data_IF_234755949958
#
_entry.id   IF_234755949958
#
_cell.length_a   1.000
_cell.length_b   1.000
_cell.length_c   1.000
_cell.angle_alpha   90.00
_cell.angle_beta   90.00
_cell.angle_gamma   90.00
#
_symmetry.space_group_name_H-M   'P 1'
#
loop_
_entity.id
_entity.type
_entity.pdbx_description
1 polymer ?
#
# COMPACT_ATOMS: atom_id res chain seq x y z
N UNK A 1 22.13 -27.34 -25.73
CA UNK A 1 21.97 -28.01 -24.18
C UNK A 1 22.54 -27.45 -23.15
N UNK A 2 23.77 -26.39 -22.93
CA UNK A 2 24.27 -25.30 -22.08
C UNK A 2 23.50 -24.51 -21.83
N UNK A 3 22.76 -23.93 -23.00
CA UNK A 3 21.99 -22.83 -23.29
C UNK A 3 20.56 -22.37 -22.84
N UNK A 4 20.08 -24.01 -22.70
CA UNK A 4 18.85 -24.54 -22.91
C UNK A 4 18.39 -24.41 -21.11
N UNK A 5 19.53 -25.08 -20.29
CA UNK A 5 19.46 -25.53 -19.02
C UNK A 5 19.51 -24.06 -17.92
N UNK A 6 20.17 -23.17 -18.65
CA UNK A 6 20.89 -21.99 -17.99
C UNK A 6 19.28 -20.69 -18.06
N UNK A 7 18.48 -20.68 -19.54
CA UNK A 7 17.57 -19.97 -19.68
C UNK A 7 16.50 -20.79 -18.66
N UNK A 8 16.24 -21.40 -18.62
CA UNK A 8 14.95 -22.64 -17.70
C UNK A 8 15.67 -22.32 -15.75
N UNK A 9 17.22 -22.32 -15.58
CA UNK A 9 16.97 -21.93 -14.63
C UNK A 9 17.20 -20.03 -13.91
N UNK A 10 17.34 -19.60 -15.04
CA UNK A 10 16.94 -18.13 -14.85
C UNK A 10 15.55 -17.33 -14.87
N UNK A 11 14.49 -18.39 -15.49
CA UNK A 11 13.53 -18.22 -15.55
C UNK A 11 12.69 -18.72 -14.43
N UNK A 12 13.22 -19.71 -13.79
CA UNK A 12 12.77 -20.34 -12.49
C UNK A 12 12.48 -19.14 -11.33
N UNK A 13 14.00 -19.06 -11.61
CA UNK A 13 14.66 -17.59 -10.45
C UNK A 13 13.54 -16.56 -10.69
N UNK A 14 13.41 -15.78 -11.77
CA UNK A 14 12.50 -14.72 -11.81
C UNK A 14 10.98 -14.95 -11.47
N UNK A 15 10.70 -15.99 -11.53
CA UNK A 15 9.49 -16.60 -11.27
C UNK A 15 9.57 -16.18 -9.86
N UNK A 16 10.87 -16.96 -8.73
CA UNK A 16 10.16 -17.28 -7.72
C UNK A 16 10.33 -15.80 -6.87
N UNK A 17 10.94 -15.26 -7.70
CA UNK A 17 11.20 -13.62 -7.61
C UNK A 17 10.25 -12.53 -7.24
N UNK A 18 9.28 -13.14 -8.79
CA UNK A 18 8.01 -12.32 -8.73
C UNK A 18 7.01 -12.65 -7.53
N UNK A 19 6.80 -13.97 -7.30
CA UNK A 19 6.33 -14.65 -6.11
C UNK A 19 6.40 -14.14 -4.55
N UNK A 20 7.70 -14.12 -4.34
CA UNK A 20 8.09 -13.51 -3.18
C UNK A 20 7.76 -11.68 -2.92
N UNK A 21 7.95 -10.91 -4.21
CA UNK A 21 7.77 -9.99 -4.34
C UNK A 21 6.23 -9.45 -4.35
N UNK A 22 5.49 -10.12 -4.98
CA UNK A 22 4.45 -10.10 -4.80
C UNK A 22 3.64 -9.99 -3.23
N UNK A 23 3.76 -11.15 -2.81
CA UNK A 23 3.40 -11.92 -1.01
C UNK A 23 3.99 -10.36 -0.07
N UNK A 24 5.01 -10.11 -0.24
CA UNK A 24 5.84 -9.18 0.20
C UNK A 24 5.04 -7.74 0.18
N UNK A 25 4.59 -7.59 -1.10
CA UNK A 25 3.79 -6.39 -1.43
C UNK A 25 2.46 -6.79 -0.92
N UNK A 26 1.59 -7.36 -0.49
CA UNK A 26 0.84 -8.02 0.10
C UNK A 26 0.56 -7.80 1.32
N UNK A 27 1.65 -8.57 2.11
CA UNK A 27 2.11 -7.68 3.75
C UNK A 27 1.86 -6.47 3.85
N UNK A 28 2.43 -5.49 3.04
CA UNK A 28 2.31 -4.54 3.42
C UNK A 28 1.18 -3.29 3.31
N UNK A 29 0.52 -4.05 1.99
CA UNK A 29 -0.65 -3.50 1.85
C UNK A 29 -2.10 -3.73 2.73
N UNK A 30 -1.55 -5.09 3.74
CA UNK A 30 -2.63 -5.39 4.70
C UNK A 30 -2.16 -4.15 5.70
N UNK A 31 -1.14 -4.48 5.88
CA UNK A 31 -0.35 -3.56 7.64
C UNK A 31 -1.20 -2.09 7.32
N UNK A 32 -0.93 -1.49 5.90
CA UNK A 32 -1.49 -0.30 5.41
C UNK A 32 -3.20 -0.15 5.53
N UNK A 33 -3.54 -1.00 5.51
CA UNK A 33 -4.79 -0.86 5.18
C UNK A 33 -5.74 -1.03 6.98
N UNK A 34 -4.90 -1.97 7.50
CA UNK A 34 -5.21 -1.83 8.77
C UNK A 34 -4.80 -0.66 9.57
N UNK A 35 -3.68 -0.18 9.44
CA UNK A 35 -3.60 0.93 10.09
C UNK A 35 -4.20 2.22 9.82
N UNK A 36 -4.92 2.31 8.82
CA UNK A 36 -5.92 3.16 8.38
C UNK A 36 -7.38 2.77 8.50
N UNK A 37 -7.44 1.82 8.97
CA UNK A 37 -8.97 1.45 9.25
C UNK A 37 -8.70 1.64 10.91
N UNK A 38 -7.58 1.73 11.32
CA UNK A 38 -7.37 2.15 13.02
C UNK A 38 -7.48 3.63 12.82
N UNK A 39 -7.19 4.33 12.34
CA UNK A 39 -6.86 5.71 12.45
C UNK A 39 -8.42 6.27 12.09
N UNK A 40 -9.33 5.61 11.43
CA UNK A 40 -10.94 5.71 11.25
C UNK A 40 -11.54 5.49 12.43
N UNK A 41 -11.20 4.44 13.02
CA UNK A 41 -11.83 3.75 14.04
C UNK A 41 -12.04 5.03 14.98
N UNK A 42 -10.22 5.16 15.48
CA UNK A 42 -10.20 5.73 16.23
C UNK A 42 -10.53 7.07 16.48
N UNK A 43 -10.91 7.31 15.60
CA UNK A 43 -11.67 8.91 15.22
C UNK A 43 -12.98 9.04 15.50
N UNK A 44 -13.93 8.21 14.63
CA UNK A 44 -15.09 7.45 15.05
C UNK A 44 -15.69 7.82 16.87
N UNK A 45 -14.48 6.64 17.21
CA UNK A 45 -14.42 6.25 18.59
C UNK A 45 -14.67 7.85 19.52
N UNK A 46 -13.68 8.16 19.42
CA UNK A 46 -13.42 9.61 19.78
C UNK A 46 -14.39 10.92 19.61
N UNK A 47 -14.91 10.91 18.40
CA UNK A 47 -16.00 11.78 17.92
C UNK A 47 -17.25 11.18 19.13
N UNK A 48 -17.54 10.09 19.16
CA UNK A 48 -18.65 9.40 19.76
C UNK A 48 -18.23 9.77 21.07
N UNK A 49 -17.09 9.69 21.82
CA UNK A 49 -16.61 9.64 22.81
C UNK A 49 -16.65 10.53 23.48
N UNK A 50 -16.00 11.74 22.75
CA UNK A 50 -16.41 13.76 22.67
C UNK A 50 -17.97 14.05 23.07
N UNK A 51 -18.95 13.40 22.30
CA UNK A 51 -20.37 13.42 22.40
C UNK A 51 -20.81 13.63 23.34
N UNK A 52 -20.79 12.02 24.37
CA UNK A 52 -20.92 11.52 25.75
C UNK A 52 -20.14 12.35 26.40
N UNK A 53 -19.18 12.86 26.12
CA UNK A 53 -18.75 13.66 27.49
C UNK A 53 -19.24 15.05 27.49
N UNK A 54 -19.47 15.54 26.23
CA UNK A 54 -20.54 16.94 26.64
C UNK A 54 -21.89 16.81 26.92
N UNK A 55 -22.83 15.78 26.56
CA UNK A 55 -24.24 15.40 27.16
C UNK A 55 -23.87 15.09 28.68
N UNK A 56 -22.75 14.15 29.19
CA UNK A 56 -23.23 13.80 30.77
C UNK A 56 -21.97 14.79 31.82
N UNK A 57 -21.68 15.76 31.19
CA UNK A 57 -21.02 17.17 32.26
C UNK A 57 -19.97 16.99 32.82
N UNK A 58 -19.57 15.85 33.66
CA UNK A 58 -18.87 15.70 34.72
C UNK A 58 -17.50 15.48 34.34
N UNK A 59 -16.61 15.33 33.34
CA UNK A 59 -15.35 15.31 33.09
C UNK A 59 -14.57 16.43 33.09
N UNK A 60 -13.73 16.39 33.75
CA UNK A 60 -12.48 17.76 33.66
C UNK A 60 -11.78 18.34 32.27
N UNK A 61 -12.48 19.81 32.21
CA UNK A 61 -11.78 20.17 31.03
C UNK A 61 -10.36 19.58 30.15
N UNK A 62 -9.66 19.26 30.89
CA UNK A 62 -8.33 18.58 30.28
C UNK A 62 -9.05 17.35 29.58
N UNK A 63 -9.29 16.56 30.46
CA UNK A 63 -10.37 15.35 29.86
C UNK A 63 -10.97 15.42 28.42
N UNK A 64 -11.58 16.70 28.64
CA UNK A 64 -12.70 16.89 27.13
C UNK A 64 -11.76 17.20 26.15
N UNK A 65 -10.30 18.32 26.12
CA UNK A 65 -9.62 18.58 25.83
C UNK A 65 -8.63 17.54 24.65
N UNK A 66 -8.39 16.31 25.56
CA UNK A 66 -7.18 15.09 25.27
C UNK A 66 -8.46 14.44 23.87
N UNK A 67 -9.42 14.17 24.40
CA UNK A 67 -10.50 12.83 23.41
C UNK A 67 -10.90 14.35 22.46
N UNK A 68 -11.32 15.66 21.90
CA UNK A 68 -11.61 16.12 21.32
C UNK A 68 -10.17 16.23 20.24
N UNK A 69 -9.32 15.99 20.84
CA UNK A 69 -8.07 16.47 19.68
C UNK A 69 -7.18 14.86 19.31
N UNK A 70 -8.46 14.12 19.67
CA UNK A 70 -7.79 12.25 19.11
C UNK A 70 -8.68 12.35 17.84
N UNK A 71 -10.12 12.48 17.21
CA UNK A 71 -9.95 12.34 15.69
C UNK A 71 -9.42 13.38 14.69
N UNK A 72 -8.99 14.69 15.35
CA UNK A 72 -8.14 15.70 14.62
C UNK A 72 -6.70 15.40 14.15
N UNK A 73 -6.13 14.24 15.45
CA UNK A 73 -4.68 13.90 14.88
C UNK A 73 -4.63 12.83 14.16
N UNK A 74 -5.95 11.44 14.57
CA UNK A 74 -5.88 10.54 13.86
C UNK A 74 -6.33 10.62 12.14
N UNK A 75 -6.97 11.67 11.79
CA UNK A 75 -7.26 12.44 10.11
C UNK A 75 -6.24 12.85 10.07
N UNK A 76 -4.84 13.95 10.43
CA UNK A 76 -4.25 14.55 10.23
C UNK A 76 -2.95 13.42 9.83
N UNK A 77 -2.83 12.48 10.79
CA UNK A 77 -1.71 10.93 10.86
C UNK A 77 -2.25 10.37 9.66
N UNK A 78 -3.30 10.28 9.10
CA UNK A 78 -3.87 9.42 7.71
C UNK A 78 -3.46 10.23 6.65
N UNK A 79 -3.42 11.29 6.98
CA UNK A 79 -3.76 12.58 6.02
C UNK A 79 -2.12 12.19 5.39
N UNK A 80 -0.89 12.43 6.28
CA UNK A 80 0.63 12.66 6.43
C UNK A 80 1.44 11.55 5.81
N UNK A 81 0.60 10.77 6.36
CA UNK A 81 1.71 9.11 6.51
C UNK A 81 0.84 8.43 5.04
N UNK A 82 -0.42 8.84 4.80
CA UNK A 82 -0.81 8.73 3.24
C UNK A 82 -1.08 6.94 3.03
N UNK A 83 -1.87 6.30 4.87
CA UNK A 83 -1.48 4.89 4.16
C UNK A 83 -2.54 4.65 3.29
N UNK A 84 -3.76 4.59 2.62
CA UNK A 84 -4.29 4.59 2.21
C UNK A 84 -3.87 4.07 0.68
N UNK A 85 -3.26 5.35 0.23
CA UNK A 85 -2.85 5.66 -1.04
C UNK A 85 -1.06 4.66 -1.11
N UNK A 86 -0.38 4.60 0.29
CA UNK A 86 0.40 2.97 0.17
C UNK A 86 -0.10 1.99 0.22
N UNK A 87 -1.41 1.28 0.58
CA UNK A 87 -2.22 0.15 0.94
C UNK A 87 -2.44 0.29 -0.90
N UNK A 88 -3.07 1.17 -1.38
CA UNK A 88 -3.41 1.00 -2.99
C UNK A 88 -2.21 1.03 -4.02
N UNK A 89 -1.34 1.17 -3.86
CA UNK A 89 0.23 1.45 -4.35
C UNK A 89 0.82 -0.05 -4.27
N UNK A 90 0.33 -0.83 -3.24
CA UNK A 90 1.63 -2.22 -2.80
C UNK A 90 0.04 -3.10 -3.67
N UNK A 91 -0.83 -2.77 -3.95
CA UNK A 91 -2.10 -3.74 -4.32
C UNK A 91 -1.93 -3.56 -5.76
N UNK A 92 -1.61 -2.43 -6.00
CA UNK A 92 -1.34 -2.45 -7.89
C UNK A 92 -0.04 -3.04 -7.87
N UNK A 93 1.24 -2.93 -7.57
CA UNK A 93 2.42 -3.37 -7.52
C UNK A 93 2.41 -5.46 -7.12
N UNK A 94 1.32 -5.74 -6.45
CA UNK A 94 1.20 -7.04 -6.33
C UNK A 94 0.51 -7.36 -7.80
N UNK A 95 -0.60 -6.91 -8.22
CA UNK A 95 -1.19 -7.09 -9.94
C UNK A 95 -0.17 -7.26 -10.42
N UNK A 96 0.23 -6.52 -10.73
CA UNK A 96 1.57 -6.58 -11.82
C UNK A 96 2.81 -7.37 -12.22
N UNK A 97 3.30 -7.89 -10.50
CA UNK A 97 3.84 -9.22 -10.36
C UNK A 97 3.08 -10.36 -10.21
N UNK A 98 1.96 -10.94 -10.07
CA UNK A 98 0.92 -11.48 -10.98
C UNK A 98 1.06 -11.69 -12.58
N UNK A 99 0.80 -10.39 -12.57
CA UNK A 99 0.34 -10.45 -14.57
C UNK A 99 1.77 -11.19 -14.93
N UNK A 100 3.07 -10.60 -14.21
CA UNK A 100 4.57 -10.88 -14.90
C UNK A 100 4.43 -12.71 -14.98
N UNK A 101 4.00 -13.22 -13.84
CA UNK A 101 4.49 -14.57 -13.56
C UNK A 101 3.19 -15.54 -13.95
N UNK A 102 1.81 -14.60 -14.45
CA UNK A 102 0.85 -15.45 -15.62
C UNK A 102 1.53 -16.06 -16.93
N UNK A 103 2.15 -14.29 -17.27
CA UNK A 103 2.65 -14.40 -18.63
C UNK A 103 4.02 -15.18 -18.57
N UNK A 104 4.68 -15.29 -17.94
CA UNK A 104 5.69 -16.23 -17.91
C UNK A 104 4.86 -17.73 -17.66
N UNK A 105 3.92 -18.42 -16.90
CA UNK A 105 3.50 -19.88 -17.08
C UNK A 105 2.91 -19.80 -17.56
N UNK A 106 1.63 -18.76 -18.35
CA UNK A 106 0.53 -19.67 -19.29
C UNK A 106 1.21 -19.27 -20.94
N UNK A 107 2.01 -17.47 -21.42
CA UNK A 107 1.89 -17.16 -22.51
C UNK A 107 2.84 -17.91 -22.95
N UNK A 108 3.98 -18.64 -22.35
CA UNK A 108 5.37 -18.60 -22.76
C UNK A 108 6.31 -17.26 -23.01
N UNK A 109 6.23 -16.30 -22.11
CA UNK A 109 6.62 -15.01 -21.86
C UNK A 109 8.45 -15.40 -21.54
N UNK A 110 9.36 -15.17 -22.58
CA UNK A 110 10.25 -14.65 -22.32
C UNK A 110 11.31 -14.50 -21.28
N UNK A 111 11.49 -15.07 -20.31
CA UNK A 111 12.33 -14.01 -19.37
C UNK A 111 13.35 -12.78 -19.39
N UNK A 112 14.12 -12.71 -20.48
CA UNK A 112 14.95 -11.38 -20.69
C UNK A 112 14.23 -10.48 -20.87
N UNK A 113 12.52 -10.79 -21.53
CA UNK A 113 11.63 -9.45 -22.09
C UNK A 113 10.75 -9.06 -20.65
N UNK A 114 10.33 -10.01 -19.90
CA UNK A 114 9.81 -10.02 -18.69
C UNK A 114 10.75 -9.26 -17.55
N UNK A 115 12.50 -9.50 -17.50
CA UNK A 115 12.80 -8.44 -16.77
C UNK A 115 13.32 -7.39 -16.66
N UNK A 116 13.43 -7.07 -18.33
CA UNK A 116 13.33 -5.64 -18.83
C UNK A 116 12.12 -4.70 -18.26
N UNK A 117 10.87 -5.28 -18.70
CA UNK A 117 9.74 -4.58 -18.66
C UNK A 117 9.23 -4.54 -16.76
N UNK A 118 9.92 -5.61 -16.00
CA UNK A 118 9.91 -5.28 -14.67
C UNK A 118 10.91 -4.38 -14.12
N UNK A 119 11.98 -4.03 -15.02
CA UNK A 119 12.96 -2.89 -14.67
C UNK A 119 12.24 -1.56 -14.42
N UNK A 120 11.72 -1.50 -15.82
CA UNK A 120 11.08 -0.08 -16.16
C UNK A 120 9.83 0.00 -15.31
N UNK A 121 8.97 -0.78 -15.09
CA UNK A 121 8.06 -1.18 -14.14
C UNK A 121 8.56 -0.87 -12.38
N UNK A 122 9.43 -1.06 -12.14
CA UNK A 122 9.67 -0.88 -10.79
C UNK A 122 10.51 0.41 -10.78
N UNK A 123 11.52 1.07 -11.58
CA UNK A 123 11.30 1.99 -11.69
C UNK A 123 10.35 3.25 -11.90
N UNK A 124 9.47 3.15 -11.97
CA UNK A 124 7.81 3.50 -12.37
C UNK A 124 7.26 3.47 -11.08
N UNK A 125 6.50 2.00 -10.57
CA UNK A 125 6.59 2.40 -9.35
C UNK A 125 7.37 3.09 -8.13
N UNK A 126 8.56 3.14 -8.17
CA UNK A 126 9.09 3.63 -6.83
C UNK A 126 9.16 5.24 -7.28
N UNK A 127 9.27 6.05 -8.06
CA UNK A 127 9.06 7.62 -8.83
C UNK A 127 7.47 7.75 -7.86
N UNK A 128 6.68 6.70 -8.25
CA UNK A 128 4.65 7.17 -7.67
C UNK A 128 4.81 6.70 -6.42
N UNK A 129 5.90 6.70 -5.63
CA UNK A 129 5.56 5.83 -4.50
C UNK A 129 5.08 6.85 -3.87
N UNK A 130 4.15 7.07 -2.83
CA UNK A 130 2.92 8.14 -2.34
C UNK A 130 3.86 8.74 -1.24
N UNK A 131 4.75 9.36 -1.00
CA UNK A 131 5.41 10.23 -0.11
C UNK A 131 4.50 10.85 1.20
N UNK A 132 5.12 11.13 2.16
CA UNK A 132 4.99 11.82 2.95
C UNK A 132 4.26 13.52 2.76
N UNK A 133 2.84 13.61 3.06
CA UNK A 133 2.66 15.16 2.85
C UNK A 133 2.02 14.88 1.00
N UNK A 134 2.41 14.34 0.37
CA UNK A 134 1.42 14.02 -0.81
C UNK A 134 -0.43 14.08 -0.75
N UNK A 135 -0.51 15.19 0.12
CA UNK A 135 -2.52 15.11 -0.02
C UNK A 135 -2.49 16.38 -1.12
N UNK A 136 -2.33 16.16 -2.22
CA UNK A 136 -2.53 17.01 -2.81
C UNK A 136 -2.44 17.08 -4.42
N UNK A 137 -1.82 15.89 -5.03
CA UNK A 137 -1.88 15.43 -6.92
C UNK A 137 -2.45 14.08 -7.07
N UNK A 138 -3.62 13.91 -7.17
CA UNK A 138 -4.37 13.45 -8.13
C UNK A 138 -3.69 13.87 -9.23
N UNK A 139 -2.56 13.54 -10.17
CA UNK A 139 -2.34 13.77 -11.30
C UNK A 139 -3.10 12.43 -11.69
N UNK A 140 -4.41 13.35 -12.50
CA UNK A 140 -5.45 12.43 -13.44
C UNK A 140 -4.66 12.09 -14.71
N UNK A 141 -4.26 11.53 -14.92
CA UNK A 141 -3.25 10.87 -16.25
C UNK A 141 -4.11 9.74 -16.80
N UNK A 142 -4.99 10.44 -17.77
CA UNK A 142 -5.97 9.65 -17.93
C UNK A 142 -5.56 8.31 -18.78
N UNK A 143 -6.33 7.28 -18.58
CA UNK A 143 -6.79 6.53 -19.49
C UNK A 143 -7.94 5.33 -19.04
#
# INVERSE_FOLDING_TARGET
>A
MNNDLNNSESREKLHAYLIERAAKSRKHARKNDYISTLCYLAAIVASFAATLCAAFGDLPKAAIAAITAIPGTALLLNSVFCFDKKCQWHRRRKLKYDTFSMRMSYEGADAASISRELREFEEKADADYPRFGASGTLKKEAL
#
